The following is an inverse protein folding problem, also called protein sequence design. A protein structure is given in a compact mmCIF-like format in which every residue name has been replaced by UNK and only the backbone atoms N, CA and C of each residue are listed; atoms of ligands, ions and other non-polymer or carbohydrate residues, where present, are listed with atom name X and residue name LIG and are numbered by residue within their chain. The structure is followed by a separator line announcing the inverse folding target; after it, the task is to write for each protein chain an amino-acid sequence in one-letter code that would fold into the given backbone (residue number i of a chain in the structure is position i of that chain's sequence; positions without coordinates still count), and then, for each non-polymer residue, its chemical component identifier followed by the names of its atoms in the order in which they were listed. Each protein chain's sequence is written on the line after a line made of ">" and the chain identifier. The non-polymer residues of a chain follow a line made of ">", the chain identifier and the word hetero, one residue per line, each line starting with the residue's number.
data_IF_410502698539
#
_entry.id   IF_410502698539
#
_cell.length_a   1.000
_cell.length_b   1.000
_cell.length_c   1.000
_cell.angle_alpha   90.00
_cell.angle_beta   90.00
_cell.angle_gamma   90.00
#
_symmetry.space_group_name_H-M   'P 1'
#
loop_
_entity.id
_entity.type
_entity.pdbx_description
1 polymer ?
#
# COMPACT_ATOMS: atom_id res chain seq x y z
N UNK A 1 14.90 42.37 29.27
CA UNK A 1 14.79 41.12 29.45
C UNK A 1 14.47 40.55 27.89
N UNK A 2 15.45 39.27 27.85
CA UNK A 2 15.33 38.56 26.29
C UNK A 2 14.25 37.76 26.25
N UNK A 3 13.34 37.10 25.19
CA UNK A 3 12.57 36.37 25.41
C UNK A 3 13.24 35.08 25.50
N UNK A 4 13.05 33.75 26.18
CA UNK A 4 13.44 33.08 26.12
C UNK A 4 12.64 31.71 25.22
N UNK A 5 14.03 31.36 24.37
CA UNK A 5 12.83 30.67 23.47
C UNK A 5 12.45 29.57 24.16
N UNK A 6 11.33 29.51 23.41
CA UNK A 6 10.54 28.44 24.10
C UNK A 6 10.76 26.99 22.98
N UNK A 7 11.85 26.12 23.34
CA UNK A 7 12.00 24.88 23.27
C UNK A 7 10.79 24.23 22.97
N UNK A 8 10.59 24.49 21.90
CA UNK A 8 9.00 23.59 21.20
C UNK A 8 9.64 22.48 20.84
N UNK A 9 9.48 21.41 22.29
CA UNK A 9 9.78 20.21 22.14
C UNK A 9 8.89 19.25 20.43
N UNK A 10 8.89 20.07 19.21
CA UNK A 10 8.47 19.32 18.29
C UNK A 10 8.77 18.23 18.13
N UNK A 11 8.94 16.99 18.56
CA UNK A 11 9.30 15.62 18.67
C UNK A 11 8.53 15.48 17.17
N UNK A 12 9.73 15.63 16.31
CA UNK A 12 9.69 15.28 14.89
C UNK A 12 9.28 13.88 14.60
N UNK A 13 8.44 13.68 13.59
CA UNK A 13 7.25 12.06 13.10
C UNK A 13 8.94 11.36 13.12
N UNK A 14 8.93 10.21 13.67
CA UNK A 14 9.94 9.07 13.40
C UNK A 14 9.63 9.01 12.04
N UNK A 15 10.55 8.56 11.45
CA UNK A 15 10.57 7.97 10.05
C UNK A 15 9.66 6.92 9.69
N UNK A 16 9.82 5.76 10.48
CA UNK A 16 8.60 5.10 10.33
C UNK A 16 7.50 5.39 10.96
N UNK A 17 7.14 6.19 11.39
CA UNK A 17 5.43 6.71 11.57
C UNK A 17 5.31 7.54 10.38
N UNK A 18 6.18 7.92 9.14
CA UNK A 18 5.97 8.47 8.29
C UNK A 18 5.70 7.20 7.19
N UNK A 19 5.98 6.25 7.28
CA UNK A 19 6.08 5.35 6.74
C UNK A 19 4.78 4.62 6.52
N UNK A 20 3.66 4.54 7.59
CA UNK A 20 2.34 3.78 8.04
C UNK A 20 1.63 5.39 7.86
N UNK A 21 1.57 6.44 7.65
CA UNK A 21 0.83 6.99 7.16
C UNK A 21 -0.49 6.12 6.35
N UNK A 22 -1.69 7.12 6.52
CA UNK A 22 -2.93 6.65 5.28
C UNK A 22 -2.58 7.07 3.93
N UNK A 23 -1.76 7.20 3.63
CA UNK A 23 -1.42 7.09 1.91
C UNK A 23 -0.49 6.20 1.63
N UNK A 24 0.58 5.84 2.67
CA UNK A 24 1.31 4.74 2.54
C UNK A 24 0.09 3.37 2.69
N UNK A 25 -0.64 2.98 3.61
CA UNK A 25 -1.71 2.02 3.91
C UNK A 25 -1.86 2.06 2.98
N UNK A 26 -2.70 2.80 2.25
CA UNK A 26 -3.57 2.75 0.82
C UNK A 26 -2.83 1.78 -0.59
N UNK A 27 -1.44 2.62 -0.33
CA UNK A 27 -0.79 2.21 -1.60
C UNK A 27 -0.18 0.78 -1.44
N UNK A 28 -0.07 0.26 0.14
CA UNK A 28 0.08 -1.13 -0.09
C UNK A 28 -1.11 -1.92 -0.21
N UNK A 29 -2.41 -1.57 0.28
CA UNK A 29 -3.60 -2.37 0.14
C UNK A 29 -3.39 -2.40 -1.40
N UNK A 30 -3.53 -1.01 -2.44
CA UNK A 30 -3.68 -1.20 -3.76
C UNK A 30 -2.76 -2.09 -4.69
N UNK A 31 -1.66 -2.33 -4.28
CA UNK A 31 -0.56 -2.87 -5.02
C UNK A 31 -1.09 -4.32 -3.91
N UNK A 32 -1.08 -5.10 -3.41
CA UNK A 32 -1.89 -6.08 -2.76
C UNK A 32 -3.22 -6.69 -3.56
N UNK A 33 -3.78 -5.92 -3.56
CA UNK A 33 -5.13 -5.95 -4.51
C UNK A 33 -4.89 -6.44 -5.76
N UNK A 34 -4.04 -5.66 -6.32
CA UNK A 34 -4.04 -5.49 -8.15
C UNK A 34 -3.20 -6.69 -7.84
N UNK A 35 -2.09 -7.32 -7.49
CA UNK A 35 -1.60 -8.60 -7.68
C UNK A 35 -2.47 -9.76 -7.37
N UNK A 36 -2.95 -9.87 -6.48
CA UNK A 36 -4.24 -10.70 -6.03
C UNK A 36 -5.36 -11.13 -7.45
N UNK A 37 -5.92 -9.22 -7.69
CA UNK A 37 -6.95 -9.55 -8.82
C UNK A 37 -5.96 -10.05 -10.01
N UNK A 38 -4.99 -9.75 -10.36
CA UNK A 38 -4.30 -10.48 -11.84
C UNK A 38 -4.12 -11.89 -11.54
N UNK A 39 -3.64 -12.64 -10.60
CA UNK A 39 -3.54 -13.60 -10.09
C UNK A 39 -4.76 -14.40 -10.37
N UNK A 40 -5.74 -13.92 -10.39
CA UNK A 40 -6.91 -14.75 -9.87
C UNK A 40 -7.28 -14.52 -11.35
N UNK A 41 -7.64 -12.76 -12.25
CA UNK A 41 -7.72 -13.74 -13.57
C UNK A 41 -6.88 -14.03 -14.31
N UNK A 42 -5.35 -14.52 -14.42
CA UNK A 42 -4.67 -14.92 -14.65
C UNK A 42 -4.98 -16.39 -14.78
N UNK A 43 -5.68 -17.40 -13.22
CA UNK A 43 -6.14 -18.53 -13.41
C UNK A 43 -7.27 -18.69 -13.85
N UNK A 44 -8.44 -17.86 -14.03
CA UNK A 44 -9.79 -17.59 -14.86
C UNK A 44 -9.31 -18.12 -15.83
N UNK A 45 -8.41 -16.68 -16.56
CA UNK A 45 -8.29 -16.84 -18.25
C UNK A 45 -7.57 -18.32 -18.40
N UNK A 46 -6.92 -18.92 -18.27
CA UNK A 46 -6.46 -20.09 -18.02
C UNK A 46 -7.30 -21.37 -17.97
N UNK A 47 -7.89 -21.73 -16.89
CA UNK A 47 -8.86 -22.65 -16.88
C UNK A 47 -10.09 -22.29 -17.78
N UNK A 48 -10.15 -21.27 -18.64
CA UNK A 48 -11.30 -20.74 -19.55
C UNK A 48 -10.66 -21.10 -21.23
N UNK A 49 -9.14 -20.95 -20.90
CA UNK A 49 -8.26 -21.58 -22.14
C UNK A 49 -8.62 -22.93 -22.36
N UNK A 50 -8.39 -23.64 -20.95
CA UNK A 50 -8.14 -25.09 -21.24
C UNK A 50 -9.29 -25.68 -21.71
N UNK A 51 -11.05 -25.16 -21.01
CA UNK A 51 -11.85 -25.58 -21.28
C UNK A 51 -12.54 -25.26 -22.75
N UNK A 52 -12.31 -24.11 -23.15
CA UNK A 52 -11.87 -23.54 -24.91
C UNK A 52 -11.81 -24.81 -25.11
N UNK A 53 -10.07 -25.27 -25.05
CA UNK A 53 -9.75 -26.70 -25.73
C UNK A 53 -10.72 -28.12 -25.83
N UNK A 54 -10.96 -27.91 -24.41
CA UNK A 54 -11.88 -29.22 -24.42
C UNK A 54 -13.47 -29.02 -25.31
N UNK A 55 -13.64 -28.27 -25.49
CA UNK A 55 -14.69 -27.97 -26.19
C UNK A 55 -14.54 -28.23 -27.99
#
# INVERSE_FOLDING_TARGET
>A
MAPAAASGGSSLPSGFAVFITFPDLLFIFEFVFSYVATLLYVVHAVFSLIRWKSS
#
